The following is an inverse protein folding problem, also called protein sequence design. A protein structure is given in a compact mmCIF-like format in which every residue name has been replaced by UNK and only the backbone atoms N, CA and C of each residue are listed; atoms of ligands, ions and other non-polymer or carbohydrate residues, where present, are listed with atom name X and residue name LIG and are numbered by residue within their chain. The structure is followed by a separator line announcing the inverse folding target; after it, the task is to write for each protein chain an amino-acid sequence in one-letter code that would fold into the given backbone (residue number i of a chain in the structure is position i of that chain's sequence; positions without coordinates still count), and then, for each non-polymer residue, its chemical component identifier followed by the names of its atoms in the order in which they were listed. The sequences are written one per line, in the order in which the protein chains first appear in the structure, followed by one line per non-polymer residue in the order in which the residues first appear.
data_IF_253174894052
#
_entry.id   IF_253174894052
#
_cell.length_a   1.000
_cell.length_b   1.000
_cell.length_c   1.000
_cell.angle_alpha   90.00
_cell.angle_beta   90.00
_cell.angle_gamma   90.00
#
_symmetry.space_group_name_H-M   'P 1'
#
loop_
_entity.id
_entity.type
_entity.pdbx_description
1 polymer ?
#
# COMPACT_ATOMS: atom_id res chain seq x y z
N UNK A 1 -7.89 8.78 -14.34
CA UNK A 1 -7.12 9.65 -15.22
C UNK A 1 -6.84 8.65 -16.24
N UNK A 2 -6.77 9.14 -17.26
CA UNK A 2 -6.80 8.36 -18.56
C UNK A 2 -5.09 8.70 -19.14
N UNK A 3 -4.53 7.67 -19.65
CA UNK A 3 -3.32 7.73 -20.34
C UNK A 3 -3.43 7.40 -21.87
N UNK A 4 -2.86 8.17 -22.79
CA UNK A 4 -2.74 7.67 -24.38
C UNK A 4 -1.35 7.25 -24.45
N UNK A 5 -0.52 6.24 -24.41
CA UNK A 5 0.79 5.65 -25.08
C UNK A 5 0.15 4.95 -26.66
N UNK A 6 1.58 5.93 -27.23
CA UNK A 6 1.31 5.74 -28.71
C UNK A 6 2.51 5.01 -29.04
N UNK A 7 2.66 3.23 -29.49
CA UNK A 7 3.06 2.64 -29.57
C UNK A 7 3.73 2.95 -31.52
N UNK A 8 4.78 2.73 -31.56
CA UNK A 8 5.68 2.47 -33.15
C UNK A 8 5.66 1.26 -33.60
N UNK A 9 5.59 0.33 -34.49
CA UNK A 9 5.50 -1.11 -34.41
C UNK A 9 7.13 -0.90 -35.41
N UNK A 10 8.36 -1.84 -34.66
CA UNK A 10 9.73 -2.03 -35.02
C UNK A 10 9.68 -2.76 -36.42
N UNK A 11 8.53 -3.05 -37.24
CA UNK A 11 8.52 -3.88 -38.43
C UNK A 11 7.85 -2.93 -39.17
N UNK A 12 7.08 -2.22 -39.34
CA UNK A 12 5.94 -1.42 -40.08
C UNK A 12 5.75 -0.28 -39.57
N UNK A 13 5.36 0.71 -40.50
CA UNK A 13 5.01 1.92 -40.57
C UNK A 13 3.70 1.74 -39.08
N UNK A 14 2.95 1.03 -38.70
CA UNK A 14 1.50 0.71 -38.00
C UNK A 14 1.71 1.52 -36.27
N UNK A 15 0.89 2.02 -36.28
CA UNK A 15 0.61 3.31 -35.00
C UNK A 15 -0.43 2.55 -33.93
N UNK A 16 -0.06 1.91 -32.69
CA UNK A 16 -1.48 1.59 -32.01
C UNK A 16 -1.38 2.64 -31.06
N UNK A 17 -2.44 3.12 -30.74
CA UNK A 17 -2.64 3.93 -29.80
C UNK A 17 -3.76 2.95 -28.50
N UNK A 18 -3.20 2.91 -27.24
CA UNK A 18 -3.82 1.89 -26.19
C UNK A 18 -4.21 3.43 -25.11
N UNK A 19 -5.28 3.71 -25.22
CA UNK A 19 -6.24 4.30 -24.08
C UNK A 19 -6.18 3.64 -22.37
N UNK A 20 -5.34 4.08 -22.03
CA UNK A 20 -5.47 3.41 -20.54
C UNK A 20 -6.22 4.19 -19.84
N UNK A 21 -7.62 3.32 -19.73
CA UNK A 21 -8.32 3.98 -18.66
C UNK A 21 -8.09 3.42 -16.80
N UNK A 22 -7.21 4.18 -16.46
CA UNK A 22 -7.16 3.77 -14.83
C UNK A 22 -8.29 4.42 -14.20
N UNK A 23 -9.15 3.48 -14.10
CA UNK A 23 -10.25 3.79 -13.03
C UNK A 23 -9.64 4.33 -11.56
N UNK A 24 -10.20 5.33 -11.60
CA UNK A 24 -9.73 6.17 -9.92
C UNK A 24 -10.76 5.25 -8.88
N UNK A 25 -10.51 4.10 -8.89
CA UNK A 25 -10.86 3.94 -7.97
C UNK A 25 -9.92 4.40 -6.59
N UNK A 26 -11.00 4.60 -5.27
CA UNK A 26 -10.13 4.97 -3.81
C UNK A 26 -8.37 4.81 -3.90
N UNK A 27 -7.70 5.75 -3.97
CA UNK A 27 -6.25 4.92 -4.00
C UNK A 27 -5.56 5.18 -2.98
N UNK A 28 -5.34 3.49 -2.20
CA UNK A 28 -4.99 2.94 -1.06
C UNK A 28 -3.37 4.60 -0.48
N UNK A 29 -3.39 5.49 -0.08
CA UNK A 29 -2.49 6.18 -0.34
C UNK A 29 -1.65 5.53 1.23
N UNK A 30 -1.76 5.11 2.14
CA UNK A 30 -0.83 4.36 2.98
C UNK A 30 0.08 3.15 2.57
N UNK A 31 -0.29 2.07 1.50
CA UNK A 31 0.09 1.39 0.24
C UNK A 31 2.09 1.67 0.34
N UNK A 32 2.23 0.80 1.21
CA UNK A 32 4.04 0.71 0.84
C UNK A 32 4.48 1.80 1.82
N UNK A 33 3.64 2.81 2.19
CA UNK A 33 4.13 3.98 3.62
C UNK A 33 4.85 3.43 4.95
N UNK A 34 5.68 4.20 5.18
CA UNK A 34 6.62 4.05 6.54
C UNK A 34 5.34 3.62 7.74
N UNK A 35 5.29 3.01 8.52
CA UNK A 35 4.39 2.80 9.30
C UNK A 35 5.01 2.06 11.01
N UNK A 36 4.65 2.98 11.76
CA UNK A 36 5.22 2.28 13.24
C UNK A 36 3.97 2.21 14.49
N UNK A 37 4.39 1.39 15.43
CA UNK A 37 3.76 1.05 16.28
C UNK A 37 4.26 1.51 17.88
N UNK A 38 3.63 1.41 18.57
CA UNK A 38 3.76 1.89 20.08
C UNK A 38 4.90 0.84 20.96
N UNK A 39 4.94 -0.57 20.19
CA UNK A 39 5.58 -1.48 20.28
C UNK A 39 5.13 -2.54 19.36
N UNK A 40 6.43 -3.52 19.53
CA UNK A 40 5.80 -4.92 19.04
C UNK A 40 5.79 -5.94 19.64
N UNK A 41 4.82 -6.53 19.38
CA UNK A 41 4.49 -7.90 20.08
C UNK A 41 5.92 -9.26 19.74
N UNK A 42 5.80 -9.29 20.09
CA UNK A 42 8.03 -10.20 19.89
C UNK A 42 8.90 -9.34 19.05
N UNK A 43 9.81 -9.68 18.90
CA UNK A 43 11.22 -9.58 18.28
C UNK A 43 10.69 -10.14 16.78
N UNK A 44 9.14 -10.39 16.11
CA UNK A 44 9.26 -10.96 14.92
C UNK A 44 8.63 -9.68 14.22
N UNK A 45 9.16 -9.83 13.00
CA UNK A 45 8.41 -9.48 11.52
C UNK A 45 7.15 -9.47 11.58
N UNK A 46 6.46 -10.35 11.77
CA UNK A 46 5.13 -10.82 11.61
C UNK A 46 4.40 -9.63 12.00
N UNK A 47 4.53 -9.39 12.84
CA UNK A 47 3.54 -7.98 13.75
C UNK A 47 4.21 -6.89 13.57
N UNK A 48 4.75 -6.58 12.91
CA UNK A 48 5.70 -4.94 12.88
C UNK A 48 4.89 -4.10 11.86
N UNK A 49 4.38 -3.13 12.24
CA UNK A 49 3.51 -1.97 11.83
C UNK A 49 3.58 -2.27 10.03
N UNK A 50 4.94 -2.25 9.62
CA UNK A 50 4.62 -2.79 7.81
C UNK A 50 3.71 -3.26 7.72
N UNK A 51 3.19 -4.56 8.21
CA UNK A 51 2.38 -5.62 7.69
C UNK A 51 1.10 -4.95 7.07
N UNK A 52 0.38 -3.76 7.98
CA UNK A 52 -0.94 -3.34 7.62
C UNK A 52 -0.77 -2.54 6.28
N UNK A 53 0.01 -2.37 5.51
CA UNK A 53 0.75 -1.26 4.53
C UNK A 53 0.88 -2.04 3.02
N UNK A 54 0.90 -3.51 3.35
CA UNK A 54 1.52 -4.21 2.57
C UNK A 54 0.37 -4.39 1.22
N UNK A 55 -0.88 -4.17 1.59
CA UNK A 55 -2.13 -5.00 1.01
C UNK A 55 -2.81 -5.69 0.99
N UNK A 56 -2.23 -6.70 2.32
CA UNK A 56 -2.88 -7.96 2.33
C UNK A 56 -4.06 -7.87 3.28
N UNK A 57 -4.97 -8.07 3.19
CA UNK A 57 -6.23 -8.12 4.16
C UNK A 57 -6.37 -9.47 4.65
N UNK A 58 -5.48 -10.33 4.80
CA UNK A 58 -6.21 -11.79 5.09
C UNK A 58 -6.73 -11.92 6.97
N UNK A 59 -6.13 -11.11 7.67
CA UNK A 59 -6.48 -10.55 9.04
C UNK A 59 -6.29 -11.80 9.65
N UNK A 60 -5.27 -12.92 9.20
CA UNK A 60 -5.11 -14.23 10.15
C UNK A 60 -3.93 -14.01 10.79
N UNK A 61 -3.84 -14.14 12.82
CA UNK A 61 -3.04 -14.17 13.44
C UNK A 61 -1.78 -14.44 13.21
N UNK A 62 -1.56 -15.92 12.68
CA UNK A 62 -0.31 -16.57 12.18
C UNK A 62 0.28 -16.48 10.87
N UNK A 63 -0.25 -15.28 10.42
CA UNK A 63 0.23 -14.79 9.24
C UNK A 63 1.10 -13.92 9.34
N UNK A 64 1.33 -13.58 8.28
CA UNK A 64 2.26 -11.88 8.46
C UNK A 64 0.93 -10.82 7.71
N UNK A 65 -0.14 -10.92 7.72
CA UNK A 65 -1.58 -9.90 8.04
C UNK A 65 -2.44 -9.19 8.78
N UNK A 66 -1.35 -8.94 10.13
CA UNK A 66 -2.50 -8.31 11.23
C UNK A 66 -1.06 -7.63 11.62
N UNK A 67 -1.12 -6.56 12.90
CA UNK A 67 0.03 -6.32 13.33
C UNK A 67 -0.86 -6.44 14.96
N UNK A 68 0.25 -6.30 16.27
CA UNK A 68 0.13 -6.81 17.27
C UNK A 68 1.38 -5.96 18.19
N UNK A 69 0.49 -5.16 19.04
CA UNK A 69 1.62 -4.61 20.44
C UNK A 69 1.46 -5.25 21.35
N UNK A 70 2.54 -5.26 22.03
CA UNK A 70 2.31 -5.28 23.72
C UNK A 70 1.50 -4.53 24.51
N UNK A 71 0.78 -5.89 25.43
CA UNK A 71 -0.40 -5.15 26.30
C UNK A 71 0.28 -4.06 27.08
N UNK A 72 -0.24 -2.87 27.02
CA UNK A 72 -0.01 -1.50 27.50
C UNK A 72 -0.79 -0.57 26.93
N UNK A 73 -0.77 0.17 27.96
CA UNK A 73 -1.67 1.27 28.16
C UNK A 73 -1.47 2.70 27.45
N UNK A 74 -2.90 2.79 26.50
CA UNK A 74 -2.27 3.58 25.26
C UNK A 74 -1.70 3.26 24.05
N UNK A 75 -1.45 1.76 23.71
CA UNK A 75 -1.06 1.28 22.29
C UNK A 75 -1.44 1.81 21.62
N UNK A 76 -0.63 2.47 20.63
CA UNK A 76 -1.03 2.67 19.17
C UNK A 76 -0.19 2.51 17.93
N UNK A 77 -0.50 3.09 16.59
CA UNK A 77 -0.01 2.68 15.60
C UNK A 77 -0.36 4.14 14.76
N UNK A 78 0.45 4.32 13.79
CA UNK A 78 0.45 5.59 12.85
C UNK A 78 1.55 5.52 11.26
N UNK A 79 1.07 5.68 10.83
CA UNK A 79 1.48 5.45 9.22
C UNK A 79 2.22 7.11 8.60
N UNK A 80 2.92 7.57 8.09
CA UNK A 80 3.57 8.30 7.79
C UNK A 80 3.32 8.51 6.20
N UNK A 81 2.07 9.52 5.49
CA UNK A 81 2.08 9.46 4.12
C UNK A 81 3.02 10.17 3.25
N UNK A 82 3.84 11.07 4.17
CA UNK A 82 5.08 11.67 3.34
C UNK A 82 5.01 13.03 3.37
N UNK A 83 3.83 13.37 2.86
CA UNK A 83 3.19 14.71 3.21
C UNK A 83 1.41 15.02 3.35
N UNK A 84 1.12 16.17 3.71
CA UNK A 84 -0.05 16.24 3.97
C UNK A 84 -0.91 15.79 2.68
N UNK A 85 -2.13 14.83 3.10
CA UNK A 85 -3.02 14.36 1.96
C UNK A 85 -4.45 14.78 2.44
N UNK A 86 -5.09 14.50 1.52
CA UNK A 86 -6.50 14.45 1.09
C UNK A 86 -7.06 13.14 1.59
N UNK A 87 -7.85 12.71 2.40
CA UNK A 87 -8.27 11.63 3.01
C UNK A 87 -9.90 11.56 2.28
N UNK A 88 -10.14 10.50 1.29
CA UNK A 88 -11.66 10.33 0.86
C UNK A 88 -12.31 9.47 1.74
#
# INVERSE_FOLDING_TARGET
MTYVVTANGFFSNDTATVVITIGVGTTNLAFGKPAIQSSNYYETDRYHASQTVNGNTMGVWYTSSIIHTQYEQGAWWQVDLGSKKDIK
#
